data_IF_671492606074
#
_entry.id   IF_671492606074
#
_cell.length_a   1.000
_cell.length_b   1.000
_cell.length_c   1.000
_cell.angle_alpha   90.00
_cell.angle_beta   90.00
_cell.angle_gamma   90.00
#
_symmetry.space_group_name_H-M   'P 1'
#
loop_
_entity.id
_entity.type
_entity.pdbx_description
1 polymer ?
#
# COMPACT_ATOMS: atom_id res chain seq x y z
N UNK A 1 13.03 40.27 69.33
CA UNK A 1 14.04 39.31 70.06
C UNK A 1 14.17 38.73 68.73
N UNK A 2 15.30 39.06 67.78
CA UNK A 2 15.29 38.19 66.41
C UNK A 2 16.12 37.04 66.10
N UNK A 3 15.51 35.65 66.50
CA UNK A 3 16.16 34.60 65.89
C UNK A 3 16.16 34.13 64.31
N UNK A 4 17.13 34.28 64.24
CA UNK A 4 17.92 33.74 62.70
C UNK A 4 17.46 32.81 62.58
N UNK A 5 16.99 31.92 61.62
CA UNK A 5 16.75 30.71 60.63
C UNK A 5 17.90 30.71 59.92
N UNK A 6 19.01 30.12 60.40
CA UNK A 6 20.22 29.58 59.53
C UNK A 6 19.76 28.42 58.72
N UNK A 7 19.74 28.39 57.38
CA UNK A 7 19.28 27.09 56.46
C UNK A 7 20.34 26.24 57.06
N UNK A 8 20.23 25.38 56.62
CA UNK A 8 21.35 23.75 56.27
C UNK A 8 21.06 24.00 54.65
N UNK A 9 22.46 24.21 54.10
CA UNK A 9 23.01 23.62 52.77
C UNK A 9 22.63 22.58 52.40
N UNK A 10 21.48 22.20 51.34
CA UNK A 10 21.22 21.24 50.06
C UNK A 10 22.48 20.92 49.67
N UNK A 11 23.20 20.19 49.97
CA UNK A 11 24.61 19.77 49.18
C UNK A 11 24.51 18.42 49.20
N UNK A 12 23.65 18.26 47.77
CA UNK A 12 24.49 17.35 46.87
C UNK A 12 24.96 15.76 47.39
N UNK A 13 24.07 15.03 47.58
CA UNK A 13 24.55 13.38 47.81
C UNK A 13 24.97 13.02 46.73
N UNK A 14 25.36 13.62 45.27
CA UNK A 14 25.66 13.02 44.43
C UNK A 14 27.71 12.97 44.40
N UNK A 15 28.00 11.80 44.97
CA UNK A 15 29.18 11.10 44.15
C UNK A 15 29.69 11.81 43.36
N UNK A 16 31.03 12.03 42.74
CA UNK A 16 31.19 11.96 41.62
C UNK A 16 31.50 10.63 40.81
N UNK A 17 31.45 9.71 41.44
CA UNK A 17 31.49 8.30 40.91
C UNK A 17 30.27 7.84 40.62
N UNK A 18 29.22 8.15 40.86
CA UNK A 18 27.42 7.70 40.64
C UNK A 18 27.50 8.38 39.08
N UNK A 19 28.03 9.87 38.84
CA UNK A 19 27.60 10.88 38.15
C UNK A 19 28.56 10.37 36.74
N UNK A 20 29.61 9.35 37.60
CA UNK A 20 30.45 8.84 36.67
C UNK A 20 29.48 7.30 35.93
N UNK A 21 28.60 6.59 36.93
CA UNK A 21 28.55 5.51 36.05
C UNK A 21 27.08 5.72 35.50
N UNK A 22 26.26 6.71 35.91
CA UNK A 22 25.16 7.07 34.90
C UNK A 22 25.92 7.55 33.57
N UNK A 23 26.94 8.63 33.48
CA UNK A 23 27.51 8.70 32.49
C UNK A 23 28.20 7.45 31.22
N UNK A 24 28.78 6.63 32.49
CA UNK A 24 29.25 5.64 31.82
C UNK A 24 28.30 4.65 31.07
N UNK A 25 26.97 4.40 30.98
CA UNK A 25 25.60 3.57 30.82
C UNK A 25 25.48 4.35 29.95
N UNK A 26 25.32 5.74 30.06
CA UNK A 26 24.84 6.57 28.93
C UNK A 26 25.69 6.56 27.63
N UNK A 27 27.36 6.42 27.81
CA UNK A 27 28.48 5.98 27.29
C UNK A 27 29.08 4.56 26.97
N UNK A 28 27.89 3.88 26.79
CA UNK A 28 28.29 1.95 26.27
C UNK A 28 27.43 2.64 24.97
N UNK A 29 28.60 2.11 24.02
CA UNK A 29 28.74 2.57 22.79
C UNK A 29 27.50 1.55 22.45
N UNK A 30 25.78 1.89 22.42
CA UNK A 30 24.59 0.93 21.79
C UNK A 30 25.56 0.61 20.65
N UNK A 31 25.93 -0.41 20.06
CA UNK A 31 26.57 -0.60 18.92
C UNK A 31 25.74 0.42 17.53
N UNK A 32 26.36 1.15 17.18
CA UNK A 32 26.35 1.77 15.95
C UNK A 32 25.22 1.14 14.64
N UNK A 33 25.72 -0.21 14.15
CA UNK A 33 25.04 -0.84 14.06
C UNK A 33 23.87 -1.05 14.03
N UNK A 34 22.94 -0.84 15.15
CA UNK A 34 21.48 -0.63 15.50
C UNK A 34 20.73 0.59 15.15
N UNK A 35 21.48 1.33 14.85
CA UNK A 35 20.96 2.94 14.66
C UNK A 35 21.20 3.02 13.31
N UNK A 36 22.40 2.33 12.66
CA UNK A 36 23.06 3.06 11.16
C UNK A 36 22.53 2.46 10.21
N UNK A 37 21.22 1.80 10.19
CA UNK A 37 20.51 1.21 8.69
C UNK A 37 18.96 1.95 8.85
N UNK A 38 19.06 3.68 9.46
CA UNK A 38 17.99 4.27 8.55
C UNK A 38 17.95 4.40 7.12
N UNK A 39 16.48 3.02 7.12
CA UNK A 39 15.76 3.20 5.24
C UNK A 39 16.05 4.55 4.66
N UNK A 40 17.25 4.50 3.65
CA UNK A 40 17.80 5.87 2.92
C UNK A 40 16.61 6.63 2.57
N UNK A 41 15.38 6.19 3.15
CA UNK A 41 13.58 6.54 2.30
C UNK A 41 13.22 8.05 3.15
N UNK A 42 14.12 7.66 4.70
CA UNK A 42 13.50 9.13 5.71
C UNK A 42 14.25 10.30 5.68
N UNK A 43 14.74 10.82 4.32
CA UNK A 43 14.80 12.14 3.94
C UNK A 43 13.88 12.37 4.04
N UNK A 44 12.92 13.86 4.77
CA UNK A 44 12.26 14.55 5.19
C UNK A 44 12.85 15.28 3.75
N UNK A 45 11.75 15.05 2.51
CA UNK A 45 11.76 15.87 1.92
C UNK A 45 11.70 17.65 2.32
N UNK A 46 12.87 18.08 2.43
CA UNK A 46 12.99 19.71 2.64
C UNK A 46 12.52 19.60 1.12
N UNK A 47 11.58 20.69 0.94
CA UNK A 47 11.19 21.04 -0.41
C UNK A 47 12.25 22.41 -0.85
N UNK A 48 13.37 21.45 -1.60
CA UNK A 48 14.48 22.00 -2.53
C UNK A 48 13.76 22.88 -3.10
N UNK A 49 14.52 24.06 -3.11
CA UNK A 49 14.03 25.32 -4.09
C UNK A 49 13.99 24.84 -5.75
N UNK A 50 13.24 24.79 -6.01
CA UNK A 50 12.95 24.99 -7.80
C UNK A 50 13.66 24.24 -8.68
N UNK A 51 13.48 22.79 -8.56
CA UNK A 51 14.17 22.20 -9.75
C UNK A 51 13.77 22.32 -10.79
N UNK A 52 14.85 23.02 -11.65
CA UNK A 52 14.67 22.95 -12.98
C UNK A 52 13.94 22.39 -13.46
N UNK A 53 13.63 22.41 -14.39
CA UNK A 53 12.33 21.51 -14.84
C UNK A 53 13.31 20.75 -16.32
N UNK A 54 13.63 19.75 -15.99
CA UNK A 54 14.13 18.63 -16.82
C UNK A 54 13.42 18.29 -18.02
N UNK A 55 14.16 18.28 -19.32
CA UNK A 55 13.30 18.27 -20.57
C UNK A 55 12.49 17.29 -20.89
N UNK A 56 11.30 17.50 -21.41
CA UNK A 56 10.93 16.46 -21.81
C UNK A 56 11.57 15.29 -22.50
N UNK A 57 10.72 14.13 -21.22
CA UNK A 57 10.59 12.57 -21.59
C UNK A 57 10.01 12.12 -22.18
N UNK A 58 10.44 11.75 -23.75
CA UNK A 58 9.81 10.89 -24.02
C UNK A 58 9.35 8.97 -23.30
N UNK A 59 8.22 8.97 -22.45
CA UNK A 59 8.16 7.21 -22.45
C UNK A 59 7.45 6.47 -22.62
N UNK A 60 7.90 5.43 -22.78
CA UNK A 60 7.49 4.12 -23.29
C UNK A 60 6.44 3.46 -22.20
N UNK A 61 5.53 2.51 -22.23
CA UNK A 61 5.00 2.03 -21.27
C UNK A 61 6.09 1.50 -20.31
N UNK A 62 6.80 0.56 -20.12
CA UNK A 62 7.88 0.13 -19.84
C UNK A 62 8.82 1.02 -18.83
N UNK A 63 9.38 2.23 -19.30
CA UNK A 63 9.76 2.85 -18.66
C UNK A 63 8.92 3.95 -17.34
N UNK A 64 7.64 3.92 -17.89
CA UNK A 64 6.62 4.76 -17.32
C UNK A 64 6.19 4.04 -15.86
N UNK A 65 6.04 2.58 -16.36
CA UNK A 65 5.56 1.42 -15.35
C UNK A 65 6.64 1.51 -14.01
N UNK A 66 8.29 1.46 -14.61
CA UNK A 66 9.50 1.13 -13.86
C UNK A 66 9.52 2.74 -13.28
N UNK A 67 9.07 3.98 -14.03
CA UNK A 67 9.37 5.08 -12.95
C UNK A 67 7.83 4.85 -12.23
N UNK A 68 6.96 4.80 -12.13
CA UNK A 68 5.92 5.05 -11.05
C UNK A 68 6.29 3.55 -10.12
N UNK A 69 6.82 2.53 -10.08
CA UNK A 69 7.12 1.62 -9.54
C UNK A 69 7.97 2.23 -8.46
N UNK A 70 8.84 3.18 -8.81
CA UNK A 70 9.96 3.95 -8.03
C UNK A 70 9.15 5.22 -6.92
N UNK A 71 8.26 5.75 -7.56
CA UNK A 71 7.65 7.38 -7.10
C UNK A 71 6.21 7.37 -6.47
N UNK A 72 5.75 6.39 -6.74
CA UNK A 72 4.28 6.33 -6.46
C UNK A 72 4.21 6.18 -4.80
N UNK A 73 3.84 7.39 -4.13
CA UNK A 73 3.82 7.06 -2.84
C UNK A 73 2.48 6.15 -2.13
N UNK A 74 1.67 5.43 -2.86
CA UNK A 74 0.90 4.31 -2.60
C UNK A 74 1.57 3.15 -2.03
N UNK A 75 3.02 3.01 -3.11
CA UNK A 75 4.15 1.79 -3.10
C UNK A 75 4.95 1.92 -1.99
N UNK A 76 5.20 3.82 -2.10
CA UNK A 76 6.20 3.93 -0.94
C UNK A 76 6.08 3.81 0.46
N UNK A 77 4.49 4.51 0.66
CA UNK A 77 3.72 4.09 2.19
C UNK A 77 3.39 2.23 2.04
N UNK A 78 3.13 1.55 1.38
CA UNK A 78 2.91 0.09 1.55
C UNK A 78 4.50 -0.66 1.69
N UNK A 79 5.67 -0.14 1.21
CA UNK A 79 6.74 -0.72 2.05
C UNK A 79 7.31 -0.08 3.08
N UNK A 80 7.23 1.22 3.69
CA UNK A 80 7.68 1.69 5.43
C UNK A 80 6.27 0.83 5.68
N UNK A 81 5.39 0.95 5.49
CA UNK A 81 4.19 -0.32 6.08
C UNK A 81 5.05 -1.59 6.55
N UNK A 82 5.59 -2.48 5.35
CA UNK A 82 6.53 -3.42 5.42
C UNK A 82 7.51 -2.93 6.97
N UNK A 83 8.33 -2.37 6.33
CA UNK A 83 9.35 -2.04 7.20
C UNK A 83 9.14 -2.00 8.84
N UNK A 84 7.93 -0.98 8.44
CA UNK A 84 7.41 -1.02 10.53
C UNK A 84 6.91 -2.16 10.89
N UNK A 85 6.02 -3.27 10.36
CA UNK A 85 5.92 -4.81 10.54
C UNK A 85 6.71 -5.26 10.83
N UNK A 86 8.17 -5.51 9.97
CA UNK A 86 9.47 -6.18 10.54
C UNK A 86 10.24 -5.62 11.77
N UNK A 87 10.02 -4.28 12.36
CA UNK A 87 10.83 -3.73 13.38
C UNK A 87 9.59 -4.15 14.53
N UNK A 88 8.57 -3.78 14.53
CA UNK A 88 7.53 -4.53 15.72
C UNK A 88 7.40 -6.02 16.00
N UNK A 89 7.56 -7.04 14.81
CA UNK A 89 7.87 -7.83 14.93
C UNK A 89 9.78 -8.25 15.99
N UNK A 90 10.31 -7.61 15.60
CA UNK A 90 11.82 -7.68 16.56
C UNK A 90 11.72 -7.06 17.72
N UNK A 91 10.56 -5.83 18.02
CA UNK A 91 10.52 -5.10 19.28
C UNK A 91 9.70 -6.23 20.32
N UNK A 92 8.31 -7.00 19.69
CA UNK A 92 7.75 -8.54 20.44
C UNK A 92 8.72 -9.44 20.62
N UNK A 93 9.81 -9.61 19.78
CA UNK A 93 11.11 -10.82 20.29
C UNK A 93 11.84 -9.81 21.82
N UNK A 94 12.12 -8.77 21.03
CA UNK A 94 13.37 -8.10 22.43
C UNK A 94 12.50 -8.20 23.98
N UNK A 95 10.88 -8.15 24.01
CA UNK A 95 10.11 -8.66 25.19
C UNK A 95 10.75 -9.77 26.05
N UNK A 96 11.10 -10.66 25.49
CA UNK A 96 11.41 -12.02 25.84
C UNK A 96 13.19 -12.11 26.19
N UNK A 97 13.68 -11.20 25.80
CA UNK A 97 15.03 -10.89 26.68
C UNK A 97 15.41 -9.91 27.96
N UNK A 98 16.35 -10.33 28.34
CA UNK A 98 16.72 -9.53 29.54
C UNK A 98 16.86 -8.12 29.44
N UNK A 99 15.87 -7.21 30.57
CA UNK A 99 15.70 -5.79 30.62
C UNK A 99 16.73 -4.92 31.61
N UNK A 100 16.90 -4.17 31.21
CA UNK A 100 17.95 -3.29 32.12
C UNK A 100 16.51 -2.13 32.20
N UNK A 101 15.83 -1.61 33.76
CA UNK A 101 15.48 -0.40 34.12
C UNK A 101 15.77 0.49 34.84
N UNK A 102 15.75 2.10 34.91
CA UNK A 102 15.76 2.52 35.96
C UNK A 102 14.24 3.05 36.28
N UNK A 103 14.70 2.94 38.05
CA UNK A 103 13.22 3.21 38.48
C UNK A 103 13.40 4.10 39.86
N UNK A 104 12.66 4.84 39.75
CA UNK A 104 12.29 6.22 40.67
C UNK A 104 11.29 6.74 41.20
N UNK A 105 10.78 6.45 42.51
CA UNK A 105 9.49 6.12 42.93
C UNK A 105 9.87 7.39 44.63
N UNK A 106 8.55 7.66 44.83
CA UNK A 106 8.06 8.49 46.27
C UNK A 106 6.82 8.35 46.30
N UNK A 107 6.83 7.29 47.61
CA UNK A 107 5.67 7.27 48.36
C UNK A 107 5.46 6.96 49.74
N UNK A 108 4.44 7.24 50.16
CA UNK A 108 4.49 7.45 51.78
C UNK A 108 3.30 6.18 52.32
N UNK A 109 4.23 6.02 53.77
CA UNK A 109 3.63 4.74 54.26
C UNK A 109 3.19 5.45 55.28
N UNK A 110 1.88 4.56 55.58
CA UNK A 110 0.63 4.80 56.65
C UNK A 110 0.69 3.54 57.62
N UNK A 111 1.01 3.71 59.01
CA UNK A 111 0.77 2.57 59.70
C UNK A 111 2.05 2.23 60.29
N UNK A 112 1.90 1.00 60.94
CA UNK A 112 2.79 0.12 62.03
C UNK A 112 3.40 -1.16 60.99
N UNK A 113 4.66 -0.86 60.23
CA UNK A 113 5.44 -2.12 59.82
C UNK A 113 4.88 -2.90 60.80
N UNK A 114 4.44 -4.75 59.86
CA UNK A 114 4.90 -5.61 60.65
C UNK A 114 6.59 -6.08 60.82
N UNK A 115 6.69 -6.20 61.79
CA UNK A 115 8.27 -6.28 61.96
C UNK A 115 8.05 -7.87 61.24
N UNK A 116 8.78 -7.91 60.64
CA UNK A 116 9.25 -9.47 59.63
C UNK A 116 8.07 -10.12 58.97
N UNK A 117 7.37 -9.56 58.18
CA UNK A 117 6.59 -9.90 57.21
C UNK A 117 7.43 -9.41 55.69
N UNK A 118 7.96 -9.85 55.36
CA UNK A 118 8.79 -9.46 53.79
C UNK A 118 7.35 -9.30 53.06
N UNK A 119 7.39 -8.02 52.84
CA UNK A 119 6.10 -8.05 51.30
C UNK A 119 7.15 -8.19 49.80
N UNK A 120 6.81 -9.69 49.45
CA UNK A 120 7.84 -9.68 48.15
C UNK A 120 7.65 -8.97 47.13
N UNK A 121 6.80 -8.20 47.07
CA UNK A 121 6.00 -7.04 46.26
C UNK A 121 6.82 -5.90 46.65
N UNK A 122 6.97 -5.39 47.73
CA UNK A 122 7.28 -3.93 48.25
C UNK A 122 8.50 -3.95 48.98
N UNK A 123 9.74 -3.91 48.55
CA UNK A 123 11.35 -4.44 49.02
C UNK A 123 11.81 -3.72 49.89
N UNK A 124 10.27 -3.17 50.64
CA UNK A 124 10.57 -1.84 51.97
C UNK A 124 12.11 -2.79 52.99
N UNK A 125 12.72 -1.78 53.18
CA UNK A 125 14.15 -2.47 54.31
C UNK A 125 12.95 -2.20 55.81
N UNK A 126 13.19 -3.51 56.49
CA UNK A 126 12.43 -3.76 58.02
C UNK A 126 12.63 -2.31 59.07
N UNK A 127 13.45 -1.33 58.65
CA UNK A 127 14.11 -0.24 59.20
C UNK A 127 12.93 1.00 58.69
N UNK A 128 12.33 1.02 57.89
CA UNK A 128 10.76 1.53 57.63
C UNK A 128 9.85 2.03 58.50
N UNK A 129 9.33 2.29 59.62
CA UNK A 129 8.47 2.14 60.35
C UNK A 129 7.98 3.62 60.72
N UNK A 130 6.76 3.76 60.66
CA UNK A 130 5.80 4.65 60.60
C UNK A 130 5.13 6.00 59.56
N UNK A 131 4.88 6.67 60.07
CA UNK A 131 4.25 7.91 58.93
C UNK A 131 4.91 8.46 58.19
N UNK A 132 5.89 8.39 56.86
CA UNK A 132 6.55 8.33 56.08
C UNK A 132 6.56 8.53 55.40
N UNK A 133 7.46 9.60 54.44
CA UNK A 133 7.68 9.29 52.66
C UNK A 133 8.75 9.04 52.72
N UNK A 134 9.19 8.45 52.06
CA UNK A 134 10.33 7.69 51.20
C UNK A 134 10.28 7.74 49.91
N UNK A 135 11.82 8.00 49.31
CA UNK A 135 12.03 7.79 48.02
C UNK A 135 12.34 6.65 47.84
N UNK A 136 12.60 6.25 46.50
CA UNK A 136 13.35 4.31 45.84
C UNK A 136 13.57 5.00 44.74
N UNK A 137 15.13 4.70 44.74
CA UNK A 137 15.74 4.87 43.38
C UNK A 137 17.04 3.85 43.10
N UNK A 138 16.83 3.19 41.55
CA UNK A 138 17.79 1.87 41.37
C UNK A 138 17.45 2.02 40.23
N UNK A 139 18.81 0.75 39.56
CA UNK A 139 18.45 0.14 38.23
C UNK A 139 18.21 -1.48 38.90
N UNK A 140 16.89 -1.85 37.91
CA UNK A 140 16.03 -3.27 38.12
C UNK A 140 17.01 -4.24 36.83
N UNK A 141 16.83 -5.13 36.90
CA UNK A 141 16.97 -5.97 36.03
C UNK A 141 16.12 -7.50 35.81
N UNK A 142 15.18 -7.32 34.80
CA UNK A 142 14.25 -8.57 34.60
C UNK A 142 14.71 -9.42 33.41
N UNK A 143 14.50 -10.81 33.78
CA UNK A 143 14.91 -11.92 32.79
C UNK A 143 14.01 -12.62 33.35
N UNK A 144 12.80 -12.74 31.36
CA UNK A 144 11.68 -13.30 31.39
C UNK A 144 12.50 -15.00 31.57
N UNK A 145 12.41 -16.01 31.92
CA UNK A 145 12.90 -17.19 32.20
C UNK A 145 12.10 -18.24 31.65
N UNK A 146 10.88 -18.11 31.33
CA UNK A 146 9.93 -18.79 30.86
C UNK A 146 8.45 -18.05 30.83
N UNK A 147 7.94 -17.27 29.80
CA UNK A 147 6.79 -16.33 29.19
C UNK A 147 6.06 -17.34 28.16
N UNK A 148 5.06 -17.26 28.07
CA UNK A 148 4.77 -17.96 26.84
C UNK A 148 4.41 -19.77 26.25
N UNK A 149 5.07 -19.70 27.00
CA UNK A 149 5.72 -21.22 26.62
C UNK A 149 6.68 -21.53 26.09
N UNK A 150 7.39 -20.12 26.14
CA UNK A 150 9.47 -20.00 25.64
C UNK A 150 10.00 -20.31 26.91
N UNK A 151 11.48 -20.92 26.68
CA UNK A 151 12.31 -20.70 27.90
C UNK A 151 13.03 -19.94 27.31
N UNK A 152 13.72 -18.98 27.83
CA UNK A 152 14.48 -17.51 27.59
C UNK A 152 14.68 -17.29 26.13
N UNK A 153 13.37 -17.44 25.60
CA UNK A 153 12.99 -16.52 23.80
C UNK A 153 13.74 -18.09 23.11
N UNK A 154 13.89 -19.39 23.76
CA UNK A 154 14.71 -19.87 22.72
C UNK A 154 14.10 -20.53 21.67
N UNK A 155 12.85 -20.78 22.27
CA UNK A 155 11.53 -21.59 21.17
C UNK A 155 10.67 -20.13 20.75
N UNK A 156 10.19 -20.18 19.43
CA UNK A 156 9.77 -19.02 18.71
C UNK A 156 8.50 -18.77 19.54
N UNK A 157 8.29 -17.51 20.72
CA UNK A 157 7.18 -17.27 21.47
C UNK A 157 5.70 -17.26 20.46
N UNK A 158 4.88 -17.83 20.93
CA UNK A 158 3.44 -17.35 19.79
C UNK A 158 3.38 -16.20 19.37
N UNK A 159 3.35 -14.81 20.24
CA UNK A 159 3.51 -13.63 20.18
C UNK A 159 4.32 -13.17 18.97
N UNK A 160 5.57 -13.43 19.02
CA UNK A 160 6.56 -13.73 18.19
C UNK A 160 5.86 -14.13 16.50
N UNK A 161 5.14 -15.35 16.82
CA UNK A 161 4.91 -15.87 15.44
C UNK A 161 4.03 -15.10 15.44
N UNK A 162 2.77 -15.15 15.82
CA UNK A 162 1.69 -13.90 15.59
C UNK A 162 2.19 -12.59 14.45
N UNK A 163 3.13 -12.09 15.53
CA UNK A 163 3.92 -10.72 14.77
C UNK A 163 4.30 -10.82 13.36
N UNK A 164 5.36 -11.99 13.37
CA UNK A 164 5.73 -12.27 11.84
C UNK A 164 4.60 -13.27 10.94
N UNK A 165 3.45 -13.73 11.03
CA UNK A 165 2.87 -13.22 9.86
C UNK A 165 1.76 -12.40 9.85
N UNK A 166 1.75 -11.47 10.83
CA UNK A 166 1.05 -9.99 10.65
C UNK A 166 2.01 -9.18 9.44
N UNK A 167 3.18 -9.76 9.69
CA UNK A 167 4.61 -8.95 8.55
C UNK A 167 4.46 -9.96 7.47
N UNK A 168 4.30 -10.50 7.33
CA UNK A 168 3.77 -11.39 5.78
C UNK A 168 2.20 -11.18 5.25
N UNK A 169 1.40 -11.12 6.33
CA UNK A 169 -0.16 -10.25 5.53
C UNK A 169 0.61 -8.37 4.73
N UNK A 170 0.93 -7.85 5.77
CA UNK A 170 1.84 -6.83 5.25
C UNK A 170 1.96 -6.94 3.63
N UNK A 171 2.95 -7.63 3.70
CA UNK A 171 3.88 -7.90 2.63
C UNK A 171 3.02 -8.20 1.66
N UNK A 172 2.43 -9.03 1.57
CA UNK A 172 1.97 -9.66 0.05
C UNK A 172 0.26 -8.40 0.19
N UNK A 173 0.00 -7.88 0.80
CA UNK A 173 -0.71 -6.98 0.37
C UNK A 173 0.07 -5.72 0.15
N UNK A 174 0.96 -5.30 0.24
CA UNK A 174 1.85 -4.36 -0.53
C UNK A 174 2.13 -5.10 -1.89
N UNK A 175 2.05 -6.05 -2.15
CA UNK A 175 2.21 -6.65 -3.61
C UNK A 175 0.76 -6.52 -3.76
N UNK A 176 -0.32 -6.65 -3.59
CA UNK A 176 -1.38 -6.55 -4.02
C UNK A 176 -1.53 -4.63 -4.20
N UNK A 177 -1.08 -4.11 -3.73
CA UNK A 177 -1.07 -2.70 -3.88
C UNK A 177 -0.38 -2.38 -5.05
N UNK A 178 0.58 -3.13 -5.13
CA UNK A 178 1.67 -2.62 -6.14
C UNK A 178 1.04 -2.75 -7.72
N UNK A 179 0.76 -4.23 -7.44
CA UNK A 179 -0.17 -4.65 -8.89
C UNK A 179 -1.51 -3.87 -9.59
N UNK A 180 -2.52 -3.52 -8.10
CA UNK A 180 -3.67 -2.23 -8.42
C UNK A 180 -2.82 -1.10 -8.88
N UNK A 181 -1.57 -0.72 -8.53
CA UNK A 181 -1.21 0.62 -8.73
C UNK A 181 -0.59 0.57 -10.23
N UNK A 182 0.18 -0.60 -10.65
CA UNK A 182 0.63 -0.83 -12.21
C UNK A 182 -0.70 -0.84 -13.31
N UNK A 183 -1.45 -1.58 -12.55
CA UNK A 183 -3.30 -1.58 -13.60
C UNK A 183 -3.68 -0.26 -14.06
N UNK A 184 -3.53 0.37 -12.44
CA UNK A 184 -4.03 2.24 -12.61
C UNK A 184 -3.47 2.44 -13.65
N UNK A 185 -1.41 2.30 -13.24
CA UNK A 185 -0.84 3.44 -14.33
C UNK A 185 -1.23 3.11 -16.08
N UNK A 186 -1.14 1.63 -16.16
CA UNK A 186 -1.35 0.87 -17.50
C UNK A 186 -2.90 1.52 -17.86
N UNK A 187 -3.85 1.39 -17.69
CA UNK A 187 -4.52 2.10 -17.87
C UNK A 187 -5.05 3.44 -17.98
N UNK A 188 -4.58 4.44 -17.41
CA UNK A 188 -4.02 5.72 -17.48
C UNK A 188 -3.16 6.09 -18.99
N UNK A 189 -2.18 5.35 -19.27
CA UNK A 189 -1.57 5.73 -19.83
C UNK A 189 -2.02 4.98 -21.60
N UNK A 190 -3.05 3.78 -21.17
CA UNK A 190 -3.49 3.50 -22.99
C UNK A 190 -4.58 4.63 -22.77
N UNK A 191 -5.20 4.94 -22.04
CA UNK A 191 -6.61 5.99 -21.95
C UNK A 191 -5.82 7.31 -22.97
N UNK A 192 -4.51 7.82 -22.37
CA UNK A 192 -3.95 9.08 -22.97
C UNK A 192 -3.38 8.31 -24.42
N UNK A 193 -3.15 7.89 -25.18
CA UNK A 193 -2.70 7.16 -26.31
C UNK A 193 -4.13 7.36 -27.10
N UNK A 194 -5.05 6.13 -26.48
CA UNK A 194 -6.86 6.65 -27.26
C UNK A 194 -7.28 7.40 -27.52
N UNK A 195 -6.78 8.82 -26.32
CA UNK A 195 -7.65 10.22 -26.56
C UNK A 195 -7.10 10.93 -27.55
N UNK A 196 -5.53 10.98 -27.69
CA UNK A 196 -5.16 11.50 -28.82
C UNK A 196 -5.33 10.83 -30.33
N UNK A 197 -5.77 9.86 -30.31
CA UNK A 197 -5.95 9.40 -31.59
C UNK A 197 -7.24 9.82 -31.46
N UNK A 198 -8.11 9.43 -30.82
CA UNK A 198 -9.49 9.96 -30.92
C UNK A 198 -9.87 11.59 -31.30
N UNK A 199 -8.84 12.40 -30.68
CA UNK A 199 -8.93 13.62 -30.78
C UNK A 199 -8.31 14.16 -32.02
N UNK A 200 -7.07 13.46 -33.14
CA UNK A 200 -6.78 13.34 -34.27
C UNK A 200 -8.27 12.89 -35.34
N UNK A 201 -8.72 11.79 -35.25
CA UNK A 201 -9.96 11.68 -35.67
C UNK A 201 -11.49 12.50 -35.52
N UNK A 202 -11.41 13.01 -34.65
CA UNK A 202 -12.58 14.03 -34.57
C UNK A 202 -12.17 15.73 -34.79
N UNK A 203 -11.09 15.91 -35.13
CA UNK A 203 -10.41 16.75 -35.34
C UNK A 203 -10.65 16.59 -37.04
N UNK A 204 -10.33 15.51 -37.91
CA UNK A 204 -10.36 15.52 -39.02
C UNK A 204 -12.05 15.47 -39.55
N UNK A 205 -12.92 14.80 -38.26
CA UNK A 205 -13.96 14.32 -38.60
C UNK A 205 -14.90 15.78 -38.73
N UNK A 206 -14.73 17.14 -37.45
CA UNK A 206 -15.01 18.37 -37.67
C UNK A 206 -14.92 19.20 -39.06
N UNK A 207 -13.49 19.12 -39.43
CA UNK A 207 -13.00 19.58 -40.58
C UNK A 207 -13.92 19.00 -42.00
N UNK A 208 -14.37 17.68 -42.52
CA UNK A 208 -15.65 17.61 -43.18
C UNK A 208 -16.63 18.11 -42.61
N UNK A 209 -16.98 18.04 -41.91
CA UNK A 209 -18.05 18.67 -41.20
C UNK A 209 -18.76 20.11 -41.45
N UNK A 210 -17.42 21.11 -41.71
CA UNK A 210 -17.49 22.12 -42.25
C UNK A 210 -17.18 22.41 -43.44
N UNK A 211 -16.40 21.05 -44.15
CA UNK A 211 -16.42 21.38 -45.65
C UNK A 211 -17.96 21.07 -46.16
N UNK A 212 -18.96 20.41 -45.56
CA UNK A 212 -19.84 19.73 -46.32
C UNK A 212 -20.93 20.67 -46.20
N UNK A 213 -21.00 21.60 -44.55
CA UNK A 213 -21.90 22.83 -44.18
C UNK A 213 -21.40 24.20 -45.45
N UNK A 214 -20.33 24.28 -46.00
CA UNK A 214 -19.95 25.11 -47.06
C UNK A 214 -20.56 24.88 -48.20
N UNK A 215 -20.45 23.97 -48.45
CA UNK A 215 -20.99 22.83 -49.82
C UNK A 215 -22.17 23.04 -50.21
N UNK A 216 -23.10 22.81 -48.79
CA UNK A 216 -24.50 22.86 -48.63
C UNK A 216 -25.10 23.79 -48.72
N UNK A 217 -24.58 25.03 -47.99
CA UNK A 217 -24.58 26.89 -47.94
C UNK A 217 -24.46 27.16 -49.49
N UNK A 218 -23.63 26.77 -50.23
CA UNK A 218 -23.20 27.17 -51.34
C UNK A 218 -24.42 26.83 -52.53
N UNK A 219 -24.91 25.34 -52.70
CA UNK A 219 -26.14 25.39 -53.56
C UNK A 219 -27.58 25.89 -52.86
N UNK A 220 -27.80 25.60 -51.61
CA UNK A 220 -28.76 26.93 -51.09
C UNK A 220 -28.92 28.28 -51.45
N UNK A 221 -27.86 28.77 -51.74
CA UNK A 221 -27.94 30.13 -52.36
C UNK A 221 -27.76 30.34 -53.67
N UNK A 222 -27.52 29.16 -54.12
CA UNK A 222 -28.08 28.87 -55.66
C UNK A 222 -29.70 28.19 -56.22
N UNK A 223 -30.36 27.80 -54.79
CA UNK A 223 -31.36 27.18 -55.00
C UNK A 223 -31.23 26.05 -55.52
N UNK A 224 -30.12 25.27 -55.34
CA UNK A 224 -30.21 23.79 -55.32
C UNK A 224 -29.87 23.06 -54.34
N UNK A 225 -30.45 23.39 -52.79
CA UNK A 225 -30.40 22.38 -51.50
C UNK A 225 -31.89 23.10 -50.80
N UNK A 226 -32.18 22.15 -50.26
CA UNK A 226 -33.25 22.43 -49.59
C UNK A 226 -32.86 23.30 -48.08
N UNK A 227 -34.09 23.76 -47.12
CA UNK A 227 -34.12 24.45 -46.00
C UNK A 227 -33.53 23.29 -45.06
N UNK A 228 -34.03 21.81 -45.20
CA UNK A 228 -33.88 20.55 -44.62
C UNK A 228 -32.89 20.16 -44.41
N UNK A 229 -32.26 20.16 -45.90
CA UNK A 229 -30.64 19.80 -45.92
C UNK A 229 -29.43 20.49 -45.58
N UNK A 230 -29.75 21.91 -45.83
CA UNK A 230 -29.04 23.06 -44.92
C UNK A 230 -29.55 22.93 -43.52
N UNK A 231 -30.48 22.22 -42.76
CA UNK A 231 -30.33 22.19 -41.43
C UNK A 231 -30.06 20.94 -40.94
N UNK A 232 -30.07 20.17 -41.71
CA UNK A 232 -29.34 18.63 -41.26
C UNK A 232 -27.36 18.88 -40.98
N UNK A 233 -27.03 19.66 -42.17
CA UNK A 233 -25.57 20.27 -42.41
C UNK A 233 -25.25 20.63 -41.33
N UNK A 234 -26.06 21.82 -40.75
CA UNK A 234 -25.56 22.86 -39.59
C UNK A 234 -25.72 21.80 -38.40
N UNK A 235 -26.78 21.17 -38.50
CA UNK A 235 -27.03 20.28 -36.78
C UNK A 235 -25.81 19.07 -37.06
N UNK A 236 -24.84 18.57 -38.09
CA UNK A 236 -23.93 17.40 -38.09
C UNK A 236 -22.74 18.64 -37.79
N UNK A 237 -22.36 19.69 -38.04
CA UNK A 237 -21.55 20.43 -37.81
C UNK A 237 -21.59 20.96 -36.31
N UNK A 238 -22.83 21.57 -35.90
CA UNK A 238 -22.65 21.91 -34.53
C UNK A 238 -22.31 20.38 -33.35
N UNK A 239 -22.91 19.28 -34.04
CA UNK A 239 -22.43 17.66 -33.35
C UNK A 239 -21.15 17.46 -33.30
N UNK A 240 -20.52 17.52 -34.66
CA UNK A 240 -18.99 17.37 -34.29
C UNK A 240 -18.18 18.52 -34.37
N UNK A 241 -18.53 19.59 -33.76
CA UNK A 241 -18.05 20.66 -32.27
C UNK A 241 -17.84 20.41 -31.28
N UNK A 242 -19.08 19.94 -31.17
CA UNK A 242 -19.44 19.23 -29.52
C UNK A 242 -18.60 18.32 -29.29
N UNK A 243 -18.47 17.06 -29.99
CA UNK A 243 -17.36 16.22 -30.12
C UNK A 243 -16.21 16.13 -30.30
N UNK A 244 -15.46 17.42 -30.98
CA UNK A 244 -14.37 17.94 -31.15
C UNK A 244 -13.93 18.69 -29.60
N UNK A 245 -14.28 19.45 -29.31
CA UNK A 245 -14.65 20.64 -27.81
C UNK A 245 -14.22 19.11 -26.95
N UNK A 246 -15.18 18.10 -26.90
CA UNK A 246 -14.79 17.16 -25.77
C UNK A 246 -13.79 16.20 -26.12
N UNK A 247 -13.42 15.80 -26.96
CA UNK A 247 -12.34 15.23 -27.30
C UNK A 247 -10.53 15.77 -26.59
N UNK A 248 -10.68 17.10 -27.34
CA UNK A 248 -9.51 18.25 -26.68
C UNK A 248 -9.65 17.97 -24.90
N UNK A 249 -11.25 18.15 -24.14
CA UNK A 249 -10.74 18.35 -22.77
C UNK A 249 -10.58 16.60 -22.28
N UNK A 250 -10.98 15.86 -22.74
CA UNK A 250 -10.37 14.33 -22.76
C UNK A 250 -9.08 14.12 -23.38
N UNK A 251 -8.19 14.75 -23.83
CA UNK A 251 -7.06 14.26 -24.44
C UNK A 251 -6.26 15.28 -22.96
N UNK A 252 -6.98 15.67 -22.91
CA UNK A 252 -5.52 17.17 -21.76
C UNK A 252 -5.94 16.77 -20.22
N UNK A 253 -6.84 16.09 -20.27
CA UNK A 253 -7.54 15.37 -18.45
C UNK A 253 -6.54 13.83 -18.35
N UNK A 254 -6.42 13.06 -20.02
CA UNK A 254 -5.82 11.62 -19.47
C UNK A 254 -3.97 12.37 -19.24
N UNK A 255 -3.66 13.55 -20.03
CA UNK A 255 -2.57 13.87 -19.88
C UNK A 255 -2.17 13.85 -18.76
N UNK A 256 -3.16 15.02 -17.92
CA UNK A 256 -3.00 15.15 -16.54
C UNK A 256 -2.96 14.17 -15.83
N UNK A 257 -3.94 13.14 -16.00
CA UNK A 257 -3.48 11.93 -15.18
C UNK A 257 -2.74 11.19 -15.10
N UNK A 258 -2.03 10.49 -16.26
CA UNK A 258 -0.67 10.01 -16.52
C UNK A 258 0.49 10.80 -15.94
N UNK A 259 0.63 12.25 -16.08
CA UNK A 259 1.51 13.19 -14.92
C UNK A 259 0.96 13.39 -13.15
N UNK A 260 0.24 13.01 -13.40
CA UNK A 260 -0.60 13.31 -11.63
C UNK A 260 0.18 11.69 -10.81
N UNK A 261 -0.20 10.86 -11.97
CA UNK A 261 0.50 9.41 -11.14
C UNK A 261 1.73 9.30 -11.18
N UNK A 262 2.72 10.28 -12.02
CA UNK A 262 4.16 10.89 -12.01
C UNK A 262 4.69 11.76 -10.79
N UNK A 263 3.74 12.16 -10.47
CA UNK A 263 3.96 13.37 -9.34
C UNK A 263 4.80 14.63 -9.61
N UNK A 264 4.75 14.43 -11.41
CA UNK A 264 4.87 15.67 -12.75
C UNK A 264 4.24 16.55 -13.17
N UNK A 265 4.44 17.55 -13.55
CA UNK A 265 3.57 18.76 -14.48
C UNK A 265 3.09 18.20 -15.77
N UNK A 266 1.87 18.46 -16.14
CA UNK A 266 1.78 17.54 -17.60
C UNK A 266 2.47 18.08 -18.72
N UNK A 267 3.20 18.99 -18.58
CA UNK A 267 3.96 19.60 -19.57
C UNK A 267 5.00 19.59 -20.22
N UNK A 268 6.01 18.18 -18.91
CA UNK A 268 7.07 17.86 -18.67
C UNK A 268 6.77 16.60 -19.33
N UNK A 269 5.69 15.70 -19.74
CA UNK A 269 5.87 14.18 -19.58
C UNK A 269 4.83 14.58 -21.45
N UNK A 270 5.53 13.86 -22.30
CA UNK A 270 5.27 13.19 -23.56
C UNK A 270 4.78 11.25 -23.61
N UNK A 271 3.97 10.59 -24.47
CA UNK A 271 4.11 9.28 -24.54
C UNK A 271 4.43 9.20 -25.67
N UNK A 272 4.79 7.99 -26.10
CA UNK A 272 5.46 7.72 -27.51
C UNK A 272 3.47 6.90 -27.83
N UNK A 273 3.33 7.54 -28.73
CA UNK A 273 2.09 7.37 -29.78
C UNK A 273 1.54 6.41 -30.41
N UNK A 274 2.17 4.94 -29.64
CA UNK A 274 1.23 4.02 -30.20
C UNK A 274 1.41 3.26 -29.35
N UNK A 275 0.13 2.23 -29.28
CA UNK A 275 -0.15 1.44 -28.68
C UNK A 275 0.91 -0.24 -28.71
N UNK A 276 1.34 -0.44 -27.39
CA UNK A 276 2.26 -1.76 -27.06
C UNK A 276 1.64 -3.03 -28.14
N UNK A 277 2.46 -3.51 -28.50
CA UNK A 277 2.23 -5.01 -29.59
C UNK A 277 1.10 -5.65 -28.26
N UNK A 278 -0.42 -6.23 -28.95
CA UNK A 278 -0.32 -7.06 -27.95
C UNK A 278 -0.11 -8.39 -27.57
N UNK A 279 0.14 -9.62 -26.33
CA UNK A 279 0.79 -10.65 -26.58
C UNK A 279 -0.78 -11.39 -27.39
N UNK A 280 0.11 -12.74 -27.58
CA UNK A 280 -0.35 -13.86 -28.00
C UNK A 280 -1.69 -13.98 -26.94
N UNK A 281 -2.94 -14.64 -27.20
CA UNK A 281 -4.01 -14.95 -26.85
C UNK A 281 -3.72 -16.30 -25.88
N UNK A 282 -4.40 -15.41 -24.69
CA UNK A 282 -3.63 -16.55 -23.58
C UNK A 282 -5.00 -18.04 -23.88
N UNK A 283 -4.13 -19.27 -23.92
CA UNK A 283 -4.76 -20.34 -23.69
C UNK A 283 -5.73 -21.07 -22.88
N UNK A 284 -6.34 -21.49 -22.27
CA UNK A 284 -7.08 -22.41 -20.87
C UNK A 284 -6.21 -23.19 -19.98
N UNK A 285 -5.50 -23.46 -21.24
CA UNK A 285 -3.84 -24.53 -20.45
C UNK A 285 -3.09 -23.54 -19.97
N UNK A 286 -3.02 -22.54 -20.35
CA UNK A 286 -1.84 -21.36 -19.62
C UNK A 286 -2.60 -20.76 -18.01
N UNK A 287 -3.92 -20.83 -17.65
CA UNK A 287 -4.19 -20.79 -16.93
C UNK A 287 -4.18 -22.06 -15.63
N UNK A 288 -3.97 -23.10 -15.84
CA UNK A 288 -3.96 -24.52 -15.56
C UNK A 288 -2.49 -24.53 -15.17
N UNK A 289 -1.60 -24.00 -15.35
CA UNK A 289 -0.28 -23.33 -15.54
C UNK A 289 0.00 -22.19 -14.59
N UNK A 290 -0.87 -21.68 -13.87
CA UNK A 290 -0.67 -20.40 -13.25
C UNK A 290 -1.29 -21.23 -11.54
N UNK A 291 0.03 -21.11 -11.17
CA UNK A 291 -0.24 -21.81 -9.49
C UNK A 291 -0.76 -21.05 -8.76
N UNK A 292 -1.77 -21.29 -8.44
CA UNK A 292 -2.90 -20.54 -7.31
C UNK A 292 -1.75 -20.42 -6.22
N UNK A 293 -1.21 -21.68 -5.27
CA UNK A 293 -0.42 -21.56 -3.95
C UNK A 293 0.94 -19.80 -4.35
N UNK A 294 1.21 -19.96 -5.72
CA UNK A 294 2.36 -18.49 -5.60
C UNK A 294 1.40 -17.57 -5.95
N UNK A 295 -0.17 -17.45 -5.88
CA UNK A 295 -0.54 -16.09 -5.81
C UNK A 295 -0.96 -15.10 -4.64
N UNK A 296 -0.51 -13.78 -4.42
CA UNK A 296 -0.51 -13.37 -3.00
C UNK A 296 -1.87 -13.07 -2.55
N UNK A 297 -3.05 -12.90 -3.57
CA UNK A 297 -4.30 -13.16 -2.32
C UNK A 297 -4.53 -14.77 -1.71
N UNK A 298 -3.72 -15.69 -2.85
CA UNK A 298 -3.71 -16.95 -1.15
C UNK A 298 -2.69 -17.07 -0.46
N UNK A 299 -0.97 -16.66 -0.78
CA UNK A 299 -0.27 -16.08 0.13
C UNK A 299 -0.78 -15.51 1.34
N UNK A 300 -1.45 -14.51 1.41
CA UNK A 300 -2.02 -13.53 2.62
C UNK A 300 -2.65 -14.38 3.01
N UNK A 301 -3.71 -15.23 2.61
CA UNK A 301 -4.98 -15.59 3.20
C UNK A 301 -4.07 -17.20 4.46
N UNK A 302 -2.96 -17.74 3.56
CA UNK A 302 -2.19 -18.08 4.22
C UNK A 302 -1.46 -17.96 5.16
N UNK A 303 -0.89 -16.65 5.40
CA UNK A 303 -0.27 -16.02 6.50
C UNK A 303 -1.30 -15.67 7.41
N UNK A 304 -2.51 -14.88 7.01
CA UNK A 304 -3.90 -15.16 8.01
C UNK A 304 -4.23 -15.71 8.80
N UNK A 305 -3.54 -17.48 8.39
CA UNK A 305 -4.20 -18.67 8.69
C UNK A 305 -2.93 -19.01 9.89
N UNK A 306 -1.59 -18.84 9.19
CA UNK A 306 -0.25 -18.82 10.25
C UNK A 306 -0.82 -18.22 11.71
N UNK A 307 -1.13 -16.73 11.42
CA UNK A 307 -1.27 -15.64 12.53
C UNK A 307 -2.37 -16.32 13.63
N UNK A 308 -3.30 -17.24 13.08
CA UNK A 308 -4.38 -17.78 13.63
C UNK A 308 -4.31 -18.36 14.15
N UNK A 309 -3.41 -19.86 13.90
CA UNK A 309 -2.44 -20.83 14.88
C UNK A 309 -1.78 -20.20 15.90
N UNK A 310 -0.76 -19.22 15.57
CA UNK A 310 -0.08 -18.63 16.71
C UNK A 310 -0.93 -18.14 17.68
N UNK A 311 -1.96 -17.30 16.96
CA UNK A 311 -2.72 -17.09 17.96
C UNK A 311 -3.56 -18.08 18.78
N UNK A 312 -3.75 -18.74 18.56
CA UNK A 312 -4.27 -20.46 19.04
C UNK A 312 -3.55 -20.67 20.36
N UNK A 313 -2.13 -20.73 19.98
CA UNK A 313 -0.89 -21.37 20.73
C UNK A 313 -1.28 -20.16 21.73
N UNK A 314 -0.99 -18.91 21.43
CA UNK A 314 -1.02 -17.55 22.61
C UNK A 314 -1.65 -17.89 23.67
N UNK A 315 -3.63 -18.24 23.13
CA UNK A 315 -4.44 -18.01 24.21
C UNK A 315 -3.76 -19.56 24.97
N UNK A 316 -3.38 -20.45 24.60
CA UNK A 316 -3.38 -21.85 25.22
C UNK A 316 -1.90 -21.26 26.08
N UNK A 317 -1.31 -20.70 25.95
CA UNK A 317 0.01 -19.93 26.81
C UNK A 317 -0.66 -19.31 28.17
N UNK A 318 -1.30 -18.81 28.01
CA UNK A 318 -2.24 -18.06 29.32
C UNK A 318 -2.07 -18.80 30.33
N UNK A 319 -2.50 -20.16 29.77
CA UNK A 319 -2.92 -21.63 31.39
C UNK A 319 -1.29 -21.83 31.72
N UNK A 320 -0.35 -21.51 31.58
CA UNK A 320 0.98 -21.55 31.76
C UNK A 320 2.10 -20.67 32.60
N UNK A 321 2.60 -21.44 33.84
CA UNK A 321 2.92 -20.18 34.43
C UNK A 321 4.15 -19.34 33.73
N UNK A 322 4.59 -18.74 34.63
CA UNK A 322 5.24 -17.62 34.03
C UNK A 322 6.35 -17.27 34.91
N UNK A 323 7.52 -17.62 34.87
CA UNK A 323 8.52 -17.95 35.46
C UNK A 323 10.04 -16.43 34.92
N UNK A 324 10.03 -15.15 36.29
CA UNK A 324 11.15 -14.36 36.19
C UNK A 324 11.88 -14.46 36.77
N UNK A 325 13.29 -13.67 36.66
CA UNK A 325 14.17 -13.98 37.43
C UNK A 325 14.49 -12.05 37.54
N UNK A 326 14.15 -11.33 38.85
CA UNK A 326 14.10 -9.76 38.86
C UNK A 326 15.68 -9.24 39.68
N UNK A 327 16.49 -8.52 39.37
CA UNK A 327 17.21 -8.20 40.16
C UNK A 327 17.21 -6.61 40.51
N UNK A 328 17.26 -6.21 41.87
CA UNK A 328 16.74 -4.29 42.04
C UNK A 328 18.33 -4.11 42.74
N UNK A 329 18.59 -3.33 42.24
CA UNK A 329 19.73 -2.62 43.04
C UNK A 329 18.91 -0.65 43.48
N UNK A 330 17.79 -0.94 45.27
CA UNK A 330 17.41 0.06 45.07
C UNK A 330 18.29 1.11 46.55
N UNK A 331 18.35 2.36 46.12
CA UNK A 331 18.11 3.45 47.34
C UNK A 331 17.53 3.88 47.92
N UNK A 332 16.98 3.55 48.97
CA UNK A 332 15.67 4.15 50.04
C UNK A 332 16.64 5.17 50.85
N UNK A 333 15.91 6.46 50.43
CA UNK A 333 15.64 7.48 51.12
C UNK A 333 14.87 8.17 51.80
N UNK A 334 14.99 8.59 52.92
CA UNK A 334 13.58 9.89 54.08
C UNK A 334 13.90 11.16 53.57
N UNK A 335 12.86 11.71 54.00
CA UNK A 335 13.34 13.37 53.88
C UNK A 335 13.77 13.71 55.22
N UNK A 336 14.06 12.82 56.00
CA UNK A 336 14.82 13.01 57.57
C UNK A 336 16.48 13.05 57.11
N UNK A 337 16.49 12.09 56.13
CA UNK A 337 18.40 11.97 56.13
C UNK A 337 18.19 10.80 56.39
N UNK A 338 18.17 9.60 56.68
CA UNK A 338 17.89 8.31 56.55
C UNK A 338 18.01 7.69 55.17
N UNK A 339 18.90 7.37 54.63
CA UNK A 339 19.37 6.05 53.58
C UNK A 339 19.70 5.03 53.57
N UNK A 340 19.13 3.92 53.33
CA UNK A 340 19.58 2.56 53.08
C UNK A 340 19.80 2.24 51.68
N UNK A 341 20.64 1.02 51.29
CA UNK A 341 20.64 0.56 49.97
C UNK A 341 20.35 -0.93 50.37
N UNK A 342 19.95 -1.51 49.38
CA UNK A 342 19.48 -3.01 49.02
C UNK A 342 19.31 -3.64 48.01
N UNK A 343 20.15 -4.25 47.94
CA UNK A 343 20.38 -5.36 46.79
C UNK A 343 19.07 -6.77 47.26
N UNK A 344 18.07 -6.93 46.02
CA UNK A 344 17.22 -7.52 46.27
C UNK A 344 17.19 -8.58 44.87
N UNK A 345 17.17 -9.91 44.99
CA UNK A 345 17.18 -10.70 43.92
C UNK A 345 16.20 -11.99 43.97
N UNK A 346 14.98 -11.53 43.13
CA UNK A 346 13.62 -13.21 43.71
C UNK A 346 14.00 -13.69 41.85
N UNK A 347 13.48 -14.92 42.64
CA UNK A 347 12.49 -15.99 41.53
C UNK A 347 11.00 -15.82 41.61
N UNK A 348 10.65 -14.79 40.86
CA UNK A 348 9.22 -15.23 40.74
C UNK A 348 8.64 -16.25 39.83
N UNK A 349 7.58 -17.20 40.47
CA UNK A 349 6.42 -17.80 39.82
C UNK A 349 5.69 -17.77 39.57
N UNK A 350 4.60 -17.18 38.42
CA UNK A 350 3.11 -16.71 38.79
C UNK A 350 2.95 -17.83 37.83
N UNK A 351 1.80 -18.32 38.76
CA UNK A 351 0.47 -19.60 38.10
C UNK A 351 -0.87 -18.95 37.89
N UNK A 352 -1.38 -18.95 36.57
CA UNK A 352 -2.68 -19.22 36.94
C UNK A 352 -3.61 -19.90 37.45
N UNK A 353 -3.60 -19.85 38.85
CA UNK A 353 -5.08 -21.30 38.90
C UNK A 353 -6.39 -21.05 38.76
N UNK A 354 -6.93 -19.95 38.57
CA UNK A 354 -8.30 -19.71 38.30
C UNK A 354 -8.75 -18.71 37.36
N UNK A 355 -9.33 -18.69 36.39
CA UNK A 355 -9.49 -17.54 35.77
C UNK A 355 -11.06 -17.74 35.15
N UNK A 356 -11.94 -18.29 35.64
CA UNK A 356 -13.42 -18.69 35.16
C UNK A 356 -13.24 -18.96 33.95
N UNK A 357 -12.43 -19.74 33.95
CA UNK A 357 -12.93 -20.37 31.83
C UNK A 357 -12.59 -19.16 31.07
N UNK A 358 -12.02 -17.75 31.20
CA UNK A 358 -11.55 -16.85 30.33
C UNK A 358 -10.73 -17.23 29.30
N UNK A 359 -9.84 -18.13 29.23
CA UNK A 359 -8.55 -18.48 28.73
C UNK A 359 -8.91 -19.83 28.39
N UNK A 360 -9.67 -21.01 28.58
CA UNK A 360 -10.57 -22.07 27.92
C UNK A 360 -11.37 -21.48 26.84
N UNK A 361 -12.33 -19.96 26.89
CA UNK A 361 -13.75 -19.83 26.06
C UNK A 361 -12.40 -18.90 25.06
N UNK A 362 -11.82 -18.36 25.77
CA UNK A 362 -10.39 -17.23 24.40
C UNK A 362 -10.19 -18.33 23.55
N UNK A 363 -9.52 -19.25 23.72
CA UNK A 363 -8.80 -21.04 22.95
C UNK A 363 -10.09 -21.42 22.71
N UNK A 364 -11.18 -21.79 22.50
CA UNK A 364 -12.10 -22.36 21.63
C UNK A 364 -12.61 -20.91 20.91
N UNK A 365 -12.37 -19.87 21.07
CA UNK A 365 -13.22 -18.82 19.91
C UNK A 365 -11.48 -18.60 18.91
N UNK A 366 -10.76 -18.83 19.29
CA UNK A 366 -9.25 -18.71 19.10
C UNK A 366 -9.09 -19.63 17.38
N UNK A 367 -9.92 -21.13 18.13
CA UNK A 367 -9.60 -22.28 17.02
C UNK A 367 -10.70 -22.10 16.19
N UNK A 368 -12.09 -21.70 16.57
CA UNK A 368 -13.14 -21.16 15.21
C UNK A 368 -12.53 -20.29 14.44
N UNK A 369 -11.95 -19.15 14.98
CA UNK A 369 -11.44 -18.24 14.10
C UNK A 369 -10.70 -18.29 12.74
N UNK A 370 -9.46 -19.79 13.31
CA UNK A 370 -8.68 -20.63 12.44
C UNK A 370 -9.48 -21.30 11.81
N UNK A 371 -10.93 -21.72 12.04
CA UNK A 371 -11.17 -23.02 11.01
C UNK A 371 -11.85 -21.82 9.94
N UNK A 372 -12.93 -20.08 10.47
CA UNK A 372 -12.76 -19.76 9.71
C UNK A 372 -11.93 -19.00 8.62
N UNK A 373 -10.85 -18.70 8.74
CA UNK A 373 -9.63 -18.39 8.22
C UNK A 373 -9.10 -19.84 7.05
N UNK A 374 -9.43 -20.83 7.60
CA UNK A 374 -9.18 -21.99 6.30
C UNK A 374 -9.90 -21.83 5.30
N UNK A 375 -11.35 -21.94 5.94
CA UNK A 375 -12.26 -21.60 4.76
C UNK A 375 -12.71 -20.76 3.82
N UNK A 376 -12.39 -19.56 4.28
CA UNK A 376 -11.53 -17.92 3.78
C UNK A 376 -10.53 -18.33 2.22
N UNK A 377 -9.51 -19.05 3.18
CA UNK A 377 -8.71 -19.71 1.66
C UNK A 377 -8.97 -20.71 0.51
N UNK A 378 -10.10 -21.60 1.36
CA UNK A 378 -10.67 -22.39 -0.40
C UNK A 378 -11.56 -21.16 -0.77
N UNK A 379 -12.89 -20.29 -0.50
CA UNK A 379 -13.41 -19.15 -1.09
C UNK A 379 -12.52 -18.48 -1.74
N UNK A 380 -11.27 -17.88 -1.53
CA UNK A 380 -10.45 -17.14 -2.19
C UNK A 380 -9.50 -17.84 -3.47
N UNK A 381 -9.35 -19.21 -3.10
CA UNK A 381 -8.82 -20.25 -4.17
C UNK A 381 -9.90 -20.32 -5.56
N UNK A 382 -11.30 -20.62 -4.72
CA UNK A 382 -12.46 -20.38 -5.96
C UNK A 382 -12.51 -19.24 -7.07
N UNK A 383 -12.76 -18.48 -6.15
CA UNK A 383 -12.89 -16.70 -6.70
C UNK A 383 -11.84 -16.02 -8.02
N UNK A 384 -10.68 -16.92 -7.13
CA UNK A 384 -9.22 -16.64 -8.36
C UNK A 384 -9.50 -17.39 -9.04
N UNK A 385 -10.02 -18.69 -9.18
CA UNK A 385 -10.38 -19.69 -10.39
C UNK A 385 -11.28 -18.85 -11.18
N UNK A 386 -12.42 -18.54 -10.56
CA UNK A 386 -13.10 -17.61 -11.68
C UNK A 386 -13.14 -16.89 -12.53
N UNK A 387 -12.21 -15.50 -11.09
CA UNK A 387 -11.57 -14.37 -12.23
C UNK A 387 -10.97 -14.60 -13.05
N UNK A 388 -9.74 -15.75 -13.32
CA UNK A 388 -9.03 -15.99 -14.11
C UNK A 388 -9.73 -16.64 -15.70
N UNK A 389 -10.79 -16.97 -15.53
CA UNK A 389 -11.20 -17.88 -16.50
C UNK A 389 -12.20 -16.40 -16.95
N UNK A 390 -12.95 -15.61 -16.26
CA UNK A 390 -13.38 -14.75 -16.34
C UNK A 390 -13.11 -13.73 -17.17
N UNK A 391 -11.47 -13.22 -16.84
CA UNK A 391 -10.42 -12.67 -17.90
C UNK A 391 -10.37 -13.55 -19.01
N UNK A 392 -10.00 -14.52 -18.99
CA UNK A 392 -9.47 -15.16 -19.83
C UNK A 392 -10.76 -14.68 -21.41
N UNK A 393 -12.07 -15.40 -20.86
CA UNK A 393 -13.24 -15.32 -21.92
C UNK A 393 -13.46 -13.97 -22.19
N UNK A 394 -13.09 -12.97 -21.12
CA UNK A 394 -13.45 -11.43 -21.62
C UNK A 394 -12.20 -10.54 -22.66
N UNK A 395 -11.02 -11.51 -23.17
CA UNK A 395 -10.05 -10.98 -23.44
C UNK A 395 -10.24 -11.96 -25.13
N UNK A 396 -10.90 -13.24 -25.04
CA UNK A 396 -11.45 -13.73 -26.88
C UNK A 396 -12.13 -12.83 -26.87
N UNK A 397 -13.38 -12.21 -26.44
CA UNK A 397 -14.41 -11.28 -26.26
C UNK A 397 -13.92 -10.31 -26.92
N UNK A 398 -13.30 -9.75 -26.54
CA UNK A 398 -12.51 -8.17 -27.23
C UNK A 398 -11.56 -8.47 -28.35
N UNK A 399 -10.98 -9.67 -28.43
CA UNK A 399 -10.27 -9.76 -29.58
C UNK A 399 -11.33 -10.24 -30.95
N UNK A 400 -12.06 -10.87 -30.75
CA UNK A 400 -13.12 -10.97 -31.14
C UNK A 400 -13.93 -10.06 -32.01
N UNK A 401 -14.10 -8.67 -30.97
CA UNK A 401 -15.19 -7.43 -31.34
C UNK A 401 -13.73 -6.70 -32.14
N UNK A 402 -12.73 -6.48 -31.69
CA UNK A 402 -11.44 -6.12 -32.92
C UNK A 402 -11.56 -6.73 -33.81
N UNK A 403 -11.69 -7.67 -34.08
CA UNK A 403 -11.40 -8.54 -36.01
C UNK A 403 -12.42 -8.02 -36.26
N UNK A 404 -14.16 -7.82 -35.78
CA UNK A 404 -15.04 -7.87 -36.49
C UNK A 404 -14.84 -6.27 -36.56
N UNK A 405 -14.70 -5.07 -36.12
CA UNK A 405 -14.33 -3.87 -36.34
C UNK A 405 -13.22 -3.65 -36.88
N UNK A 406 -12.00 -3.92 -37.49
CA UNK A 406 -11.26 -3.95 -38.37
C UNK A 406 -11.79 -4.96 -39.24
N UNK A 407 -12.51 -5.59 -39.86
CA UNK A 407 -13.22 -5.66 -41.34
C UNK A 407 -14.24 -4.81 -41.54
N UNK A 408 -15.11 -3.67 -39.95
CA UNK A 408 -15.95 -2.63 -40.68
C UNK A 408 -15.10 -1.57 -40.96
N UNK A 409 -13.45 -1.54 -40.76
CA UNK A 409 -13.10 -0.19 -41.92
C UNK A 409 -12.48 -0.40 -42.65
N UNK A 410 -12.21 -2.09 -42.83
CA UNK A 410 -11.63 -2.18 -44.27
C UNK A 410 -12.57 -1.99 -44.91
N UNK A 411 -13.83 -2.41 -45.04
CA UNK A 411 -14.92 -2.20 -45.70
C UNK A 411 -15.52 -0.81 -46.02
N UNK A 412 -15.82 -0.37 -44.84
CA UNK A 412 -16.03 1.62 -44.53
C UNK A 412 -14.54 2.14 -45.72
N UNK A 413 -13.60 1.58 -45.74
CA UNK A 413 -12.08 2.28 -46.61
C UNK A 413 -12.51 2.25 -47.69
N UNK A 414 -12.79 1.17 -48.60
CA UNK A 414 -13.38 0.53 -49.51
C UNK A 414 -14.22 1.15 -50.23
N UNK A 415 -15.37 1.47 -50.08
CA UNK A 415 -16.38 2.06 -49.55
C UNK A 415 -16.01 3.72 -50.32
N UNK A 416 -15.00 4.77 -49.30
CA UNK A 416 -14.90 5.88 -49.61
C UNK A 416 -14.12 5.84 -50.73
N UNK A 417 -12.87 4.91 -50.71
CA UNK A 417 -12.18 5.18 -52.27
C UNK A 417 -12.61 4.59 -53.31
N UNK A 418 -13.73 4.26 -53.29
CA UNK A 418 -14.94 4.01 -54.78
C UNK A 418 -15.35 5.04 -54.97
N UNK A 419 -15.99 5.93 -53.97
CA UNK A 419 -16.45 7.11 -53.99
C UNK A 419 -15.52 7.88 -54.30
N UNK A 420 -14.83 7.81 -53.95
CA UNK A 420 -13.41 9.52 -54.57
C UNK A 420 -13.42 9.21 -55.73
N UNK A 421 -12.86 7.65 -56.41
CA UNK A 421 -12.80 7.79 -58.07
C UNK A 421 -13.82 8.11 -58.83
N UNK A 422 -14.88 7.62 -58.27
CA UNK A 422 -16.10 8.49 -59.25
C UNK A 422 -16.82 9.95 -58.87
N UNK A 423 -16.05 10.64 -57.36
CA UNK A 423 -16.59 11.74 -57.30
C UNK A 423 -15.63 12.56 -58.45
N UNK A 424 -14.16 12.19 -58.48
CA UNK A 424 -12.89 12.69 -59.64
C UNK A 424 -13.76 12.95 -60.93
N UNK A 425 -14.54 12.24 -61.49
CA UNK A 425 -15.73 11.78 -63.11
C UNK A 425 -16.86 13.16 -62.74
N UNK A 426 -17.45 13.17 -61.30
CA UNK A 426 -18.93 13.65 -61.36
C UNK A 426 -19.22 14.60 -59.84
N UNK A 427 -18.62 15.40 -59.91
CA UNK A 427 -19.01 16.53 -58.54
C UNK A 427 -20.46 16.06 -58.16
N UNK A 428 -21.62 15.95 -58.38
CA UNK A 428 -22.94 15.50 -57.97
C UNK A 428 -22.35 15.04 -56.64
N UNK A 429 -21.66 13.57 -56.80
CA UNK A 429 -21.17 12.40 -55.83
C UNK A 429 -20.47 13.00 -54.72
N UNK A 430 -19.70 14.30 -54.63
CA UNK A 430 -18.99 14.92 -53.38
C UNK A 430 -19.81 14.98 -52.13
N UNK A 431 -21.16 15.03 -51.81
CA UNK A 431 -21.40 14.73 -50.88
C UNK A 431 -22.30 13.35 -50.06
N UNK A 432 -22.07 12.19 -51.04
CA UNK A 432 -21.83 11.16 -51.30
C UNK A 432 -20.71 10.29 -50.48
N UNK A 433 -19.48 11.08 -50.97
CA UNK A 433 -18.28 11.13 -50.44
C UNK A 433 -17.80 11.55 -48.98
N UNK A 434 -18.23 11.96 -48.83
CA UNK A 434 -18.35 13.88 -47.80
C UNK A 434 -18.74 12.50 -46.31
N UNK A 435 -19.92 11.99 -46.53
CA UNK A 435 -21.16 10.84 -45.75
C UNK A 435 -19.88 9.71 -45.63
N UNK A 436 -19.53 8.79 -46.93
CA UNK A 436 -18.82 7.67 -46.44
C UNK A 436 -17.61 7.92 -45.99
N UNK A 437 -16.77 9.33 -46.09
CA UNK A 437 -15.43 9.76 -45.54
C UNK A 437 -15.66 9.78 -43.41
N UNK A 438 -16.85 10.19 -43.38
CA UNK A 438 -17.87 10.65 -42.37
C UNK A 438 -17.51 9.48 -41.11
N UNK A 439 -18.50 8.27 -41.97
CA UNK A 439 -18.61 6.99 -41.90
C UNK A 439 -17.65 5.61 -41.55
N UNK A 440 -16.11 6.22 -42.00
CA UNK A 440 -15.17 5.79 -42.50
C UNK A 440 -14.35 6.01 -40.98
N UNK A 441 -14.75 7.62 -39.98
CA UNK A 441 -13.88 7.88 -39.24
C UNK A 441 -14.45 7.46 -38.11
N UNK A 442 -15.90 7.73 -37.98
CA UNK A 442 -16.68 6.58 -37.20
C UNK A 442 -16.62 5.24 -37.09
N UNK A 443 -15.76 4.75 -37.73
CA UNK A 443 -15.50 3.21 -37.74
C UNK A 443 -14.00 3.06 -37.27
N UNK A 444 -13.14 4.00 -37.44
CA UNK A 444 -11.79 4.34 -36.88
C UNK A 444 -11.77 4.56 -35.72
N UNK A 445 -12.87 5.28 -35.10
CA UNK A 445 -13.16 5.52 -33.27
C UNK A 445 -13.48 4.66 -33.00
N UNK A 446 -14.33 3.31 -33.54
CA UNK A 446 -14.84 2.32 -33.66
C UNK A 446 -13.35 1.48 -32.83
N UNK A 447 -12.47 1.84 -34.01
CA UNK A 447 -11.59 0.42 -33.82
C UNK A 447 -10.26 0.99 -32.64
N UNK A 448 -10.46 2.41 -32.34
CA UNK A 448 -9.52 2.72 -31.30
C UNK A 448 -9.89 2.04 -29.83
N UNK A 449 -11.46 2.23 -30.07
CA UNK A 449 -11.99 1.80 -28.85
C UNK A 449 -11.89 0.31 -28.43
N UNK A 450 -12.13 -0.30 -29.61
CA UNK A 450 -11.75 -1.85 -29.26
C UNK A 450 -10.09 -2.09 -28.84
N UNK A 451 -9.50 -1.55 -29.67
CA UNK A 451 -7.54 -1.48 -29.58
C UNK A 451 -7.49 -1.42 -27.53
N UNK A 452 -8.27 0.04 -27.43
CA UNK A 452 -7.93 0.19 -25.91
C UNK A 452 -8.64 -1.16 -25.22
N UNK A 453 -10.00 -1.34 -25.65
CA UNK A 453 -10.87 -2.70 -24.80
C UNK A 453 -9.68 -3.62 -24.99
N UNK A 454 -9.23 -4.51 -25.69
CA UNK A 454 -8.21 -5.68 -25.95
C UNK A 454 -7.40 -5.47 -24.86
N UNK A 455 -6.24 -4.39 -25.19
CA UNK A 455 -5.09 -4.16 -24.08
C UNK A 455 -5.56 -3.53 -22.34
N UNK A 456 -6.20 -3.15 -22.64
CA UNK A 456 -6.54 -2.73 -20.96
C UNK A 456 -7.48 -4.41 -20.29
N UNK A 457 -7.97 -5.33 -21.35
CA UNK A 457 -8.34 -6.74 -20.49
C UNK A 457 -7.05 -7.82 -20.23
N UNK A 458 -5.91 -7.28 -21.06
CA UNK A 458 -4.78 -7.95 -21.01
C UNK A 458 -4.00 -7.21 -19.45
N UNK A 459 -4.29 -5.87 -19.20
CA UNK A 459 -3.81 -5.50 -18.17
C UNK A 459 -4.31 -5.95 -16.63
N UNK A 460 -5.59 -6.05 -16.98
CA UNK A 460 -6.94 -6.89 -15.68
C UNK A 460 -6.48 -8.11 -15.53
N UNK A 461 -5.87 -9.20 -17.13
CA UNK A 461 -5.36 -10.76 -16.56
C UNK A 461 -4.22 -10.45 -15.93
N UNK A 462 -3.74 -9.91 -16.38
CA UNK A 462 -1.71 -9.46 -15.39
C UNK A 462 -1.96 -9.09 -14.58
N UNK A 463 -3.25 -8.26 -13.45
CA UNK A 463 -3.48 -8.19 -12.16
C UNK A 463 -4.29 -9.61 -11.66
N UNK A 464 -5.10 -10.27 -12.66
CA UNK A 464 -6.21 -11.57 -11.97
C UNK A 464 -4.81 -12.76 -12.30
N UNK A 465 -3.75 -12.67 -12.52
CA UNK A 465 -2.61 -13.45 -12.41
C UNK A 465 -1.50 -13.41 -10.95
N UNK A 466 -2.05 -12.10 -10.39
CA UNK A 466 -1.08 -12.05 -9.51
C UNK A 466 0.53 -11.57 -9.83
N UNK A 467 1.02 -10.88 -11.07
CA UNK A 467 1.81 -10.74 -11.94
C UNK A 467 2.67 -12.02 -12.03
N UNK A 468 2.25 -13.03 -12.35
CA UNK A 468 2.73 -14.53 -12.76
C UNK A 468 2.88 -14.19 -14.34
N UNK A 469 2.15 -13.54 -14.93
CA UNK A 469 2.10 -13.30 -16.30
C UNK A 469 2.13 -12.07 -16.48
N UNK A 470 2.95 -11.60 -17.30
CA UNK A 470 3.39 -10.33 -17.77
C UNK A 470 3.65 -10.19 -19.37
N UNK A 471 2.72 -8.98 -20.23
CA UNK A 471 2.41 -8.83 -21.26
C UNK A 471 3.36 -7.75 -21.76
N UNK A 472 4.03 -6.95 -21.30
CA UNK A 472 5.00 -5.54 -21.10
C UNK A 472 6.30 -6.38 -21.16
N UNK A 473 6.62 -7.70 -20.47
CA UNK A 473 8.13 -7.54 -19.99
C UNK A 473 8.73 -8.20 -21.28
N UNK A 474 8.64 -8.11 -22.54
CA UNK A 474 9.24 -8.46 -23.98
C UNK A 474 9.50 -7.62 -24.66
#
# INVERSE_FOLDING_TARGET
MKRRLSSPRFRAIWSPVRLALVACFVLLPIPRQLCARQPAAIRSRERSPIVKLKPVVFLNLREYLATITSVSPKIIASRLDEAAADYEAKSTYAAYLPHLVGEAGVAYIHGRSLKGLINPFNNLPSSITGDRWFTEEGPGLTIPIYRDGSFLGINVPPEVARKRAERQIVKFKGSLTEQSVILTATDAYLQAIKATHLLELRTRHFALAQEEDARVENRATSALATAEELGVARLLLESSRASFEAAQGEAIYSFLAVAALLGRDAGTVRIQDSYPEAAPLPDFETIAGISSVQHPKVRLQEAAIRGAQANVELQRSRLLPTVTADSYDFQYGDFHGDAANQWTSLLAVHVPIFDFGEAYLATKAARIKLQAETERRVAVEQDLQKELVDAVLQIKQSAGSLGKVRGEVVEAQRVATRLEEQARLDQALLGELNMAKLKLLEKKEDLEQAQYELLHRYALYQEATGGQWKWIAR
#
